data_IF_424454207633
#
_entry.id   IF_424454207633
#
_cell.length_a   1.000
_cell.length_b   1.000
_cell.length_c   1.000
_cell.angle_alpha   90.00
_cell.angle_beta   90.00
_cell.angle_gamma   90.00
#
_symmetry.space_group_name_H-M   'P 1'
#
loop_
_entity.id
_entity.type
_entity.pdbx_description
1 polymer ?
#
# COMPACT_ATOMS: atom_id res chain seq x y z
N UNK A 1 -7.59 15.88 6.76
CA UNK A 1 -8.09 14.56 7.23
C UNK A 1 -8.61 14.58 5.42
N UNK A 2 -8.52 13.34 5.23
CA UNK A 2 -9.13 13.14 4.16
C UNK A 2 -10.62 12.81 3.50
N UNK A 3 -11.16 13.73 2.70
CA UNK A 3 -12.28 13.29 2.05
C UNK A 3 -12.67 12.49 1.38
N UNK A 4 -11.43 11.41 0.92
CA UNK A 4 -12.09 9.98 0.41
C UNK A 4 -12.60 8.92 1.45
N UNK A 5 -13.67 8.35 1.20
CA UNK A 5 -14.26 7.07 2.16
C UNK A 5 -13.39 6.16 2.00
N UNK A 6 -13.20 5.22 3.22
CA UNK A 6 -12.44 3.89 3.10
C UNK A 6 -13.19 2.76 1.63
N UNK A 7 -14.36 2.68 1.58
CA UNK A 7 -14.74 2.24 0.35
C UNK A 7 -14.28 2.76 -0.87
N UNK A 8 -14.49 4.43 -1.06
CA UNK A 8 -14.01 4.59 -2.32
C UNK A 8 -12.15 4.50 -2.72
N UNK A 9 -11.98 4.72 -1.27
CA UNK A 9 -10.14 4.24 -1.46
C UNK A 9 -9.93 2.72 -1.84
N UNK A 10 -10.78 1.29 -1.50
CA UNK A 10 -10.69 0.72 -1.68
C UNK A 10 -10.90 0.31 -3.32
N UNK A 11 -12.19 1.08 -3.59
CA UNK A 11 -12.15 0.82 -5.46
C UNK A 11 -11.42 1.22 -6.26
N UNK A 12 -10.64 2.52 -5.66
CA UNK A 12 -9.62 2.59 -6.71
C UNK A 12 -8.32 1.93 -6.41
N UNK A 13 -7.99 1.35 -5.45
CA UNK A 13 -6.56 0.43 -5.26
C UNK A 13 -7.01 -0.54 -6.16
N UNK A 14 -7.89 -1.14 -5.85
CA UNK A 14 -8.67 -2.22 -7.20
C UNK A 14 -8.53 -1.95 -8.80
N UNK A 15 -9.00 -0.93 -8.94
CA UNK A 15 -8.73 -0.14 -10.27
C UNK A 15 -7.37 0.13 -10.72
N UNK A 16 -6.16 0.19 -9.42
CA UNK A 16 -5.10 0.77 -10.14
C UNK A 16 -4.30 -0.64 -10.04
N UNK A 17 -4.68 -1.98 -9.15
CA UNK A 17 -4.47 -3.03 -9.38
C UNK A 17 -4.36 -4.02 -10.78
N UNK A 18 -5.89 -3.69 -10.90
CA UNK A 18 -6.19 -3.99 -12.44
C UNK A 18 -5.85 -3.06 -13.50
N UNK A 19 -5.48 -2.27 -13.57
CA UNK A 19 -4.73 -1.45 -14.53
C UNK A 19 -2.76 -1.89 -14.79
N UNK A 20 -2.62 -1.85 -13.43
CA UNK A 20 -1.10 -2.36 -13.79
C UNK A 20 -1.22 -3.94 -14.25
N UNK A 21 -1.94 -5.13 -13.82
CA UNK A 21 -2.22 -6.29 -14.30
C UNK A 21 -2.65 -6.55 -15.68
N UNK A 22 -3.02 -5.41 -16.38
CA UNK A 22 -3.74 -5.23 -17.60
C UNK A 22 -2.45 -4.83 -18.27
N UNK A 23 -1.60 -3.77 -17.80
CA UNK A 23 -0.33 -3.26 -18.39
C UNK A 23 0.66 -4.32 -18.54
N UNK A 24 0.63 -5.69 -17.71
CA UNK A 24 1.63 -6.54 -17.68
C UNK A 24 1.29 -7.34 -19.22
N UNK A 25 0.10 -7.66 -19.69
CA UNK A 25 -0.84 -8.52 -20.13
C UNK A 25 -1.40 -9.89 -19.59
N UNK A 26 -1.71 -9.45 -18.23
CA UNK A 26 -1.59 -10.52 -17.90
C UNK A 26 -3.36 -10.93 -17.76
N UNK A 27 -3.84 -11.62 -17.41
CA UNK A 27 -5.19 -12.38 -17.38
C UNK A 27 -5.43 -12.41 -15.83
N UNK A 28 -6.83 -12.60 -15.48
CA UNK A 28 -7.07 -12.68 -14.01
C UNK A 28 -6.50 -14.07 -13.77
N UNK A 29 -6.74 -15.09 -14.58
CA UNK A 29 -5.77 -16.30 -13.78
C UNK A 29 -4.73 -16.62 -13.87
N UNK A 30 -3.50 -15.53 -14.96
CA UNK A 30 -2.38 -15.63 -14.75
C UNK A 30 -1.77 -14.68 -13.87
N UNK A 31 -2.24 -13.64 -13.27
CA UNK A 31 -2.34 -12.55 -12.21
C UNK A 31 -2.37 -13.41 -10.44
N UNK A 32 -3.90 -14.60 -10.64
CA UNK A 32 -3.95 -15.18 -10.07
C UNK A 32 -2.93 -16.73 -9.23
N UNK A 33 -2.40 -17.33 -10.31
CA UNK A 33 -1.50 -18.14 -10.23
C UNK A 33 -0.29 -18.18 -9.87
N UNK A 34 0.47 -16.51 -10.47
CA UNK A 34 1.69 -15.66 -10.12
C UNK A 34 1.60 -15.63 -8.89
N UNK A 35 0.41 -14.93 -7.88
CA UNK A 35 0.51 -14.43 -6.62
C UNK A 35 -0.04 -15.49 -5.52
N UNK A 36 0.16 -16.89 -5.88
CA UNK A 36 -0.71 -17.74 -5.47
C UNK A 36 -2.39 -16.72 -4.36
N UNK A 37 -2.86 -16.53 -4.86
CA UNK A 37 -3.96 -15.55 -4.43
C UNK A 37 -5.49 -16.69 -5.12
N UNK A 38 -5.93 -17.33 -4.79
CA UNK A 38 -7.36 -17.14 -5.57
C UNK A 38 -8.06 -16.73 -6.31
N UNK A 39 -8.61 -17.48 -7.84
CA UNK A 39 -8.76 -16.66 -9.02
C UNK A 39 -10.23 -16.26 -8.23
N UNK A 40 -10.77 -16.62 -7.40
CA UNK A 40 -12.65 -16.14 -7.28
C UNK A 40 -12.54 -14.99 -6.13
N UNK A 41 -11.24 -15.18 -5.41
CA UNK A 41 -10.81 -13.73 -4.48
C UNK A 41 -10.17 -12.38 -5.52
N UNK A 42 -9.04 -12.54 -6.44
CA UNK A 42 -9.02 -11.72 -7.06
C UNK A 42 -10.27 -10.97 -7.76
N UNK A 43 -10.97 -12.38 -8.55
CA UNK A 43 -12.05 -11.34 -9.35
C UNK A 43 -12.69 -10.50 -8.20
N UNK A 44 -13.38 -11.03 -6.99
CA UNK A 44 -14.19 -10.24 -6.20
C UNK A 44 -13.06 -8.86 -5.58
N UNK A 45 -12.35 -8.99 -5.41
CA UNK A 45 -10.78 -7.65 -5.11
C UNK A 45 -11.67 -6.30 -7.10
N UNK A 46 -11.00 -7.15 -8.07
CA UNK A 46 -11.23 -6.05 -9.07
C UNK A 46 -12.88 -5.75 -9.23
N UNK A 47 -13.89 -6.49 -8.46
CA UNK A 47 -14.89 -5.94 -8.98
C UNK A 47 -15.78 -5.11 -7.69
N UNK A 48 -15.51 -5.79 -6.37
CA UNK A 48 -16.13 -4.87 -5.35
C UNK A 48 -14.94 -4.50 -4.22
N UNK A 49 -13.70 -4.34 -4.77
CA UNK A 49 -12.20 -3.46 -4.22
C UNK A 49 -12.14 -3.98 -2.59
N UNK A 50 -12.93 -5.44 -2.17
CA UNK A 50 -12.86 -6.04 -1.16
C UNK A 50 -11.80 -7.02 -1.35
N UNK A 51 -10.80 -7.28 -0.12
CA UNK A 51 -9.53 -8.44 -0.47
C UNK A 51 -8.67 -8.43 1.10
N UNK A 52 -8.21 -9.44 1.63
CA UNK A 52 -7.21 -9.46 2.77
C UNK A 52 -6.24 -8.48 2.42
N UNK A 53 -5.34 -8.01 3.51
CA UNK A 53 -4.12 -7.07 3.49
C UNK A 53 -2.79 -8.15 2.76
N UNK A 54 -2.62 -9.07 2.93
CA UNK A 54 -1.91 -10.80 2.67
C UNK A 54 -2.03 -10.59 1.09
N UNK A 55 -3.33 -10.71 1.00
CA UNK A 55 -3.60 -11.19 -0.89
C UNK A 55 -3.44 -9.98 -1.62
N UNK A 56 -3.45 -9.05 -1.11
CA UNK A 56 -3.54 -7.35 -1.44
C UNK A 56 -1.70 -7.45 -1.88
N UNK A 57 -0.79 -7.39 -0.62
CA UNK A 57 0.80 -7.77 -0.72
C UNK A 57 0.97 -8.50 -1.57
N UNK A 58 0.06 -9.74 -1.83
CA UNK A 58 0.86 -10.82 -2.97
C UNK A 58 0.76 -10.48 -4.45
N UNK A 59 -0.79 -9.44 -4.37
CA UNK A 59 -0.71 -9.24 -5.69
C UNK A 59 0.17 -8.02 -5.74
N UNK A 60 0.51 -7.23 -5.50
CA UNK A 60 1.26 -6.19 -5.53
C UNK A 60 3.18 -6.72 -6.02
N UNK A 61 3.77 -8.05 -5.18
CA UNK A 61 4.46 -8.66 -5.04
C UNK A 61 4.64 -8.78 -6.83
N UNK A 62 3.61 -9.08 -7.58
CA UNK A 62 3.73 -9.57 -8.97
C UNK A 62 3.17 -8.18 -9.87
N UNK A 63 2.48 -7.06 -9.45
CA UNK A 63 2.62 -6.47 -10.53
C UNK A 63 3.25 -4.58 -9.74
N UNK A 64 4.41 -5.11 -8.67
CA UNK A 64 5.03 -3.63 -8.56
C UNK A 64 4.09 -3.34 -7.68
N UNK A 65 4.34 -2.36 -6.93
CA UNK A 65 4.21 -1.55 -6.01
C UNK A 65 4.72 -1.89 -4.25
N UNK A 66 4.81 -3.14 -3.78
CA UNK A 66 4.96 -3.77 -2.86
C UNK A 66 6.02 -2.59 -1.71
N UNK A 67 6.87 -2.30 -2.24
CA UNK A 67 8.21 -1.64 -1.83
C UNK A 67 7.73 -0.25 -1.67
N UNK A 68 6.97 0.26 -2.86
CA UNK A 68 6.37 2.00 -2.39
C UNK A 68 5.54 2.15 -1.66
N UNK A 69 5.00 1.09 -1.03
CA UNK A 69 3.47 0.80 -0.16
C UNK A 69 4.38 0.62 1.45
N UNK A 70 5.30 -0.08 1.86
CA UNK A 70 6.06 -0.22 2.32
C UNK A 70 6.89 1.24 2.92
N UNK A 71 7.14 2.18 1.94
CA UNK A 71 7.98 2.94 2.31
C UNK A 71 7.21 4.66 2.50
N UNK A 72 6.13 4.16 1.54
CA UNK A 72 5.34 5.77 1.43
C UNK A 72 4.49 5.54 3.81
N UNK A 73 4.65 4.24 4.21
CA UNK A 73 3.70 4.57 5.32
C UNK A 73 5.47 4.61 6.59
N UNK A 74 6.50 4.92 6.22
CA UNK A 74 7.65 4.85 7.17
C UNK A 74 7.31 6.31 7.58
N UNK A 75 7.49 6.79 9.33
CA UNK A 75 7.09 7.43 9.72
C UNK A 75 7.51 8.98 8.79
N UNK A 76 6.79 10.17 8.49
CA UNK A 76 8.03 10.86 8.23
C UNK A 76 8.75 11.52 9.10
N UNK A 77 10.10 12.36 8.05
CA UNK A 77 11.28 12.47 9.21
C UNK A 77 10.71 14.11 10.41
N UNK A 78 11.08 14.13 11.52
CA UNK A 78 10.85 15.12 11.70
C UNK A 78 11.03 16.64 11.05
N UNK A 79 9.93 17.13 10.95
CA UNK A 79 10.40 18.85 10.82
C UNK A 79 11.43 19.43 11.15
N UNK A 80 12.14 19.94 10.78
CA UNK A 80 13.76 20.58 11.33
C UNK A 80 13.55 22.13 11.72
N UNK A 81 13.17 22.43 12.99
CA UNK A 81 12.47 23.93 13.05
C UNK A 81 13.78 24.77 13.11
N UNK A 82 15.02 24.01 12.81
CA UNK A 82 16.29 25.07 12.63
C UNK A 82 17.67 24.21 11.94
N UNK A 83 18.62 25.20 11.47
CA UNK A 83 19.73 25.00 10.76
C UNK A 83 21.05 24.13 11.79
N UNK A 84 20.51 24.57 12.92
CA UNK A 84 21.29 23.93 14.29
C UNK A 84 20.97 22.07 14.65
N UNK A 85 19.73 22.48 14.33
CA UNK A 85 18.99 20.76 14.63
C UNK A 85 19.59 19.81 13.77
N UNK A 86 19.53 20.21 12.34
CA UNK A 86 20.36 19.49 11.26
C UNK A 86 21.47 19.01 11.29
N UNK A 87 23.01 19.84 11.97
CA UNK A 87 23.61 20.13 12.37
C UNK A 87 24.18 18.87 12.96
N UNK A 88 23.15 19.26 14.45
CA UNK A 88 23.57 18.49 15.43
C UNK A 88 22.85 16.83 15.24
N UNK A 89 22.78 16.49 13.74
CA UNK A 89 22.42 14.87 13.69
C UNK A 89 21.78 14.16 14.84
N UNK A 90 20.83 14.90 15.19
CA UNK A 90 20.22 14.54 16.65
C UNK A 90 19.35 12.80 16.35
N UNK A 91 19.85 11.39 16.81
CA UNK A 91 18.62 10.25 16.93
C UNK A 91 17.97 10.54 17.17
N UNK A 92 16.86 11.05 16.98
CA UNK A 92 15.47 11.04 17.31
C UNK A 92 15.03 10.04 17.53
N UNK A 93 14.90 10.23 18.85
CA UNK A 93 14.20 9.31 19.86
C UNK A 93 12.69 8.84 19.32
N UNK A 94 13.04 7.09 17.87
CA UNK A 94 11.39 6.80 17.45
C UNK A 94 10.67 6.87 18.64
N UNK A 95 9.58 7.54 18.79
CA UNK A 95 8.39 7.35 19.78
C UNK A 95 7.99 5.38 20.06
N UNK A 96 8.19 5.22 21.14
CA UNK A 96 7.84 3.59 21.13
C UNK A 96 6.67 3.49 21.48
N UNK A 97 5.81 4.87 22.56
CA UNK A 97 4.23 4.33 22.60
C UNK A 97 3.53 5.70 22.38
N UNK A 98 2.20 5.49 21.89
CA UNK A 98 1.62 6.87 22.24
C UNK A 98 0.70 7.42 23.60
N UNK A 99 0.49 8.46 23.46
CA UNK A 99 0.06 9.56 24.74
C UNK A 99 -1.05 10.19 24.35
N UNK A 100 -1.81 9.87 23.22
CA UNK A 100 -3.23 10.45 22.93
C UNK A 100 -4.81 9.55 22.37
N UNK A 101 -5.65 9.55 23.14
CA UNK A 101 -6.53 8.85 23.07
C UNK A 101 -7.22 9.55 21.56
#
# INVERSE_FOLDING_TARGET
MSLISPSKAQQKLAENVRNRRLSMELTQEGLAERSGVPLATLRNFEQKGSISLESFLKLLMVVGGLEETINVLKPSKPNFTSIDEVLKGTNSTTRKRGRKK
#
